data_IF_482851111571
#
_entry.id   IF_482851111571
#
_cell.length_a   1.000
_cell.length_b   1.000
_cell.length_c   1.000
_cell.angle_alpha   90.00
_cell.angle_beta   90.00
_cell.angle_gamma   90.00
#
_symmetry.space_group_name_H-M   'P 1'
#
loop_
_entity.id
_entity.type
_entity.pdbx_description
1 polymer ?
2 polymer ?
3 polymer ?
4 branched ?
5 water ?
#
# COMPACT_ATOMS: atom_id res chain seq x y z
N UNK A 1 -8.48 -4.80 -0.88
CA UNK A 1 -9.05 -4.51 -2.19
C UNK A 1 -10.61 -4.45 -2.22
N UNK A 2 -11.18 -3.32 -2.65
CA UNK A 2 -12.70 -3.20 -2.72
C UNK A 2 -13.15 -3.39 -4.06
N UNK A 3 -14.18 -4.22 -4.24
CA UNK A 3 -14.76 -4.41 -5.56
C UNK A 3 -14.02 -5.32 -6.51
N UNK A 4 -13.07 -6.09 -5.98
CA UNK A 4 -12.29 -6.97 -6.82
C UNK A 4 -12.81 -8.39 -6.75
N UNK A 5 -11.99 -9.34 -7.13
CA UNK A 5 -12.36 -10.78 -7.09
C UNK A 5 -11.30 -11.59 -6.44
N UNK A 6 -11.66 -12.78 -6.02
CA UNK A 6 -10.65 -13.69 -5.42
C UNK A 6 -9.70 -14.18 -6.52
N UNK A 7 -8.41 -13.89 -6.40
CA UNK A 7 -7.46 -14.34 -7.37
C UNK A 7 -7.41 -15.89 -7.45
N UNK A 8 -7.16 -16.41 -8.59
CA UNK A 8 -6.99 -17.88 -8.69
C UNK A 8 -5.67 -18.24 -8.00
N UNK A 9 -5.61 -19.45 -7.44
CA UNK A 9 -4.37 -19.97 -6.79
C UNK A 9 -3.20 -19.95 -7.76
N UNK A 10 -2.07 -19.45 -7.25
CA UNK A 10 -0.81 -19.30 -8.03
C UNK A 10 -0.88 -18.25 -9.14
N UNK A 11 -1.94 -17.43 -9.14
CA UNK A 11 -2.09 -16.44 -10.14
C UNK A 11 -1.12 -15.33 -9.92
N UNK A 12 -0.81 -15.03 -8.65
CA UNK A 12 0.02 -13.87 -8.30
C UNK A 12 1.18 -14.33 -7.43
N UNK A 13 2.09 -15.09 -8.01
CA UNK A 13 3.20 -15.69 -7.29
C UNK A 13 4.28 -14.72 -6.78
N UNK A 14 4.27 -13.46 -7.22
CA UNK A 14 5.22 -12.44 -6.81
C UNK A 14 4.71 -11.60 -5.61
N UNK A 15 3.47 -11.81 -5.25
CA UNK A 15 2.88 -11.12 -4.11
C UNK A 15 3.44 -11.66 -2.82
N UNK A 16 3.87 -10.80 -1.91
CA UNK A 16 4.28 -11.19 -0.54
C UNK A 16 3.50 -10.48 0.48
N UNK A 17 3.51 -11.01 1.69
CA UNK A 17 2.92 -10.35 2.87
C UNK A 17 4.04 -9.98 3.78
N UNK A 18 4.03 -8.77 4.33
CA UNK A 18 4.96 -8.31 5.27
C UNK A 18 4.33 -8.49 6.63
N UNK A 19 5.00 -9.17 7.54
CA UNK A 19 4.39 -9.60 8.82
C UNK A 19 5.23 -9.17 10.00
N UNK A 20 4.59 -8.49 11.03
CA UNK A 20 5.37 -8.23 12.19
C UNK A 20 4.55 -8.70 13.39
N UNK A 21 4.01 -9.90 13.29
CA UNK A 21 3.09 -10.44 14.28
C UNK A 21 1.80 -10.74 13.54
N UNK A 22 1.43 -9.87 12.61
CA UNK A 22 0.29 -10.10 11.75
C UNK A 22 0.60 -9.34 10.42
N UNK A 23 -0.16 -9.62 9.40
CA UNK A 23 0.03 -8.96 8.10
C UNK A 23 -0.23 -7.49 8.27
N UNK A 24 0.62 -6.65 7.71
CA UNK A 24 0.45 -5.18 7.81
C UNK A 24 0.62 -4.47 6.47
N UNK A 25 1.35 -5.09 5.54
CA UNK A 25 1.56 -4.52 4.23
C UNK A 25 1.84 -5.66 3.29
N UNK A 26 1.75 -5.35 2.01
CA UNK A 26 2.11 -6.21 0.91
C UNK A 26 3.48 -5.81 0.40
N UNK A 27 3.94 -6.53 -0.61
CA UNK A 27 5.18 -6.28 -1.31
C UNK A 27 5.29 -7.13 -2.57
N UNK A 28 6.36 -6.96 -3.34
CA UNK A 28 6.45 -7.69 -4.61
C UNK A 28 7.91 -8.27 -4.69
N UNK A 29 8.02 -9.55 -4.96
CA UNK A 29 9.36 -10.19 -5.17
C UNK A 29 9.87 -9.87 -6.52
N UNK A 30 11.05 -9.19 -6.60
CA UNK A 30 11.63 -8.86 -7.86
C UNK A 30 12.81 -9.75 -8.31
N UNK A 31 13.42 -10.42 -7.37
CA UNK A 31 14.43 -11.43 -7.62
C UNK A 31 14.49 -12.30 -6.40
N UNK A 32 15.30 -13.34 -6.45
CA UNK A 32 15.45 -14.35 -5.42
C UNK A 32 15.65 -13.79 -3.99
N UNK A 33 16.21 -12.61 -3.85
CA UNK A 33 16.43 -12.10 -2.54
C UNK A 33 16.02 -10.69 -2.20
N UNK A 34 15.27 -10.07 -3.09
CA UNK A 34 14.81 -8.70 -2.94
C UNK A 34 13.34 -8.50 -3.16
N UNK A 35 12.73 -7.72 -2.26
CA UNK A 35 11.33 -7.36 -2.28
C UNK A 35 11.21 -5.83 -2.34
N UNK A 36 10.26 -5.35 -3.11
CA UNK A 36 9.94 -3.96 -3.18
C UNK A 36 8.60 -3.75 -2.47
N UNK A 37 8.58 -2.71 -1.62
CA UNK A 37 7.33 -2.31 -0.93
C UNK A 37 7.32 -0.78 -0.74
N UNK A 38 6.41 -0.30 0.10
CA UNK A 38 6.29 1.15 0.33
C UNK A 38 7.12 1.54 1.54
N UNK A 39 7.77 2.70 1.46
CA UNK A 39 8.51 3.19 2.61
C UNK A 39 7.67 3.37 3.88
N UNK A 40 6.44 3.68 3.74
CA UNK A 40 5.62 3.92 4.92
C UNK A 40 5.33 2.65 5.66
N UNK A 41 5.62 1.51 5.04
CA UNK A 41 5.48 0.19 5.64
C UNK A 41 6.70 -0.18 6.50
N UNK A 42 7.66 0.71 6.59
CA UNK A 42 8.87 0.41 7.32
C UNK A 42 8.60 0.00 8.76
N UNK A 43 9.26 -1.03 9.21
CA UNK A 43 9.36 -1.43 10.62
C UNK A 43 10.79 -1.96 10.78
N UNK A 44 11.33 -1.96 11.99
CA UNK A 44 12.67 -2.39 12.31
C UNK A 44 12.83 -3.87 12.06
N UNK A 45 11.83 -4.67 12.32
CA UNK A 45 11.96 -6.09 12.02
C UNK A 45 10.75 -6.50 11.21
N UNK A 46 10.97 -7.30 10.20
CA UNK A 46 9.90 -7.70 9.28
C UNK A 46 10.14 -9.10 8.83
N UNK A 47 9.10 -9.91 8.85
CA UNK A 47 9.16 -11.25 8.28
C UNK A 47 8.40 -11.27 6.99
N UNK A 48 9.06 -11.67 5.91
CA UNK A 48 8.47 -11.69 4.60
C UNK A 48 7.85 -13.08 4.38
N UNK A 49 6.61 -13.10 3.97
CA UNK A 49 5.92 -14.37 3.68
C UNK A 49 5.56 -14.47 2.26
N UNK A 50 6.03 -15.53 1.67
CA UNK A 50 5.92 -15.80 0.25
C UNK A 50 5.12 -17.05 -0.06
N UNK A 51 4.53 -17.09 -1.23
CA UNK A 51 3.80 -18.27 -1.69
C UNK A 51 2.49 -18.47 -0.93
N UNK A 52 1.96 -17.42 -0.30
CA UNK A 52 0.73 -17.53 0.50
C UNK A 52 -0.49 -17.37 -0.42
N UNK A 53 -1.43 -18.17 -0.19
CA UNK A 53 -2.75 -18.36 -0.81
C UNK A 53 -3.70 -17.78 0.37
N UNK A 54 -3.70 -18.42 1.53
CA UNK A 54 -4.55 -18.00 2.66
C UNK A 54 -3.61 -17.56 3.75
N UNK A 55 -3.69 -16.30 4.14
CA UNK A 55 -2.80 -15.82 5.20
C UNK A 55 -3.08 -16.25 6.61
N UNK A 56 -4.21 -16.88 6.83
CA UNK A 56 -4.56 -17.36 8.14
C UNK A 56 -4.24 -18.83 8.38
N UNK A 57 -3.78 -19.54 7.35
CA UNK A 57 -3.52 -20.96 7.48
C UNK A 57 -2.09 -21.22 7.02
N UNK A 58 -1.45 -22.22 7.58
CA UNK A 58 -0.11 -22.65 7.12
C UNK A 58 -0.28 -23.93 6.34
N UNK A 59 -0.07 -23.91 5.04
CA UNK A 59 -0.31 -25.04 4.21
C UNK A 59 0.96 -25.82 3.90
N UNK A 60 2.09 -25.30 4.32
CA UNK A 60 3.35 -25.93 4.03
C UNK A 60 4.03 -25.53 2.74
N UNK A 61 3.29 -24.90 1.88
CA UNK A 61 3.82 -24.49 0.64
C UNK A 61 4.19 -23.02 0.56
N UNK A 62 4.30 -22.37 1.69
CA UNK A 62 4.71 -20.98 1.80
C UNK A 62 6.12 -21.02 2.35
N UNK A 63 6.77 -19.85 2.29
CA UNK A 63 8.07 -19.64 2.82
C UNK A 63 8.09 -18.43 3.66
N UNK A 64 8.65 -18.49 4.87
CA UNK A 64 8.77 -17.39 5.75
C UNK A 64 10.22 -17.02 5.90
N UNK A 65 10.59 -15.80 5.53
CA UNK A 65 12.00 -15.41 5.53
C UNK A 65 12.14 -14.02 6.18
N UNK A 66 12.99 -13.92 7.17
CA UNK A 66 13.21 -12.64 7.82
C UNK A 66 13.94 -11.62 6.92
N UNK A 67 13.61 -10.34 7.03
CA UNK A 67 14.38 -9.31 6.35
C UNK A 67 15.78 -9.15 6.95
N UNK A 68 16.80 -9.03 6.13
CA UNK A 68 18.14 -8.79 6.64
C UNK A 68 18.52 -7.35 6.51
N UNK A 69 18.05 -6.68 5.45
CA UNK A 69 18.34 -5.27 5.28
C UNK A 69 17.04 -4.62 4.78
N UNK A 70 16.75 -3.42 5.28
CA UNK A 70 15.55 -2.67 4.96
C UNK A 70 16.01 -1.26 4.56
N UNK A 71 15.86 -0.88 3.29
CA UNK A 71 16.40 0.39 2.82
C UNK A 71 15.27 1.21 2.23
N UNK A 72 15.00 2.29 2.89
CA UNK A 72 14.00 3.27 2.44
C UNK A 72 14.66 4.32 1.53
N UNK A 73 13.92 4.82 0.58
CA UNK A 73 14.43 5.78 -0.34
C UNK A 73 14.99 7.00 0.46
N UNK A 74 16.17 7.46 0.11
CA UNK A 74 16.84 8.54 0.89
C UNK A 74 16.04 9.86 0.88
N UNK A 75 15.19 10.05 -0.10
CA UNK A 75 14.40 11.30 -0.19
C UNK A 75 12.93 11.07 0.18
N UNK A 76 12.60 9.95 0.79
CA UNK A 76 11.25 9.68 1.28
C UNK A 76 10.84 10.79 2.26
N UNK A 77 9.64 11.23 2.08
CA UNK A 77 8.99 12.24 2.94
C UNK A 77 7.77 11.63 3.62
N UNK A 78 7.91 11.35 4.90
CA UNK A 78 6.90 10.69 5.67
C UNK A 78 5.59 11.45 5.80
N UNK A 79 5.62 12.73 5.54
CA UNK A 79 4.43 13.56 5.64
C UNK A 79 3.66 13.64 4.34
N UNK A 80 4.29 13.68 3.17
CA UNK A 80 3.55 13.74 1.92
C UNK A 80 3.52 12.36 1.19
N UNK A 81 4.38 11.45 1.62
CA UNK A 81 4.55 10.15 1.00
C UNK A 81 5.22 10.26 -0.37
N UNK A 82 6.00 11.31 -0.62
CA UNK A 82 6.73 11.38 -1.87
C UNK A 82 7.88 10.39 -1.73
N UNK A 83 8.26 9.80 -2.84
CA UNK A 83 9.31 8.76 -2.82
C UNK A 83 9.02 7.60 -1.95
N UNK A 84 7.78 7.10 -1.99
CA UNK A 84 7.31 6.08 -1.04
C UNK A 84 7.68 4.66 -1.57
N UNK A 85 8.94 4.34 -1.48
CA UNK A 85 9.47 3.09 -1.96
C UNK A 85 10.57 2.59 -1.04
N UNK A 86 10.59 1.29 -0.82
CA UNK A 86 11.52 0.69 0.09
C UNK A 86 11.99 -0.65 -0.50
N UNK A 87 13.22 -1.02 -0.22
CA UNK A 87 13.76 -2.35 -0.67
C UNK A 87 14.06 -3.19 0.57
N UNK A 88 13.69 -4.45 0.51
CA UNK A 88 13.97 -5.39 1.54
C UNK A 88 14.86 -6.54 0.98
N UNK A 89 16.02 -6.74 1.60
CA UNK A 89 16.87 -7.88 1.25
C UNK A 89 16.54 -9.03 2.16
N UNK A 90 16.22 -10.17 1.63
CA UNK A 90 15.91 -11.34 2.41
C UNK A 90 17.15 -11.97 3.03
N UNK A 91 16.99 -12.50 4.23
CA UNK A 91 18.07 -13.14 4.98
C UNK A 91 18.66 -14.31 4.16
N UNK A 92 17.85 -15.02 3.40
CA UNK A 92 18.28 -16.07 2.53
C UNK A 92 17.40 -16.00 1.31
N UNK A 93 17.92 -16.48 0.17
CA UNK A 93 17.22 -16.49 -1.09
C UNK A 93 15.99 -17.29 -1.01
N UNK A 94 14.92 -16.79 -1.58
CA UNK A 94 13.69 -17.58 -1.67
C UNK A 94 13.90 -18.77 -2.68
N UNK A 95 13.25 -19.90 -2.45
CA UNK A 95 13.27 -20.94 -3.47
C UNK A 95 12.15 -20.72 -4.42
N UNK A 96 12.50 -20.48 -5.68
CA UNK A 96 11.45 -20.18 -6.63
C UNK A 96 10.79 -21.43 -7.16
N UNK A 97 9.49 -21.38 -7.34
CA UNK A 97 8.75 -22.56 -7.79
C UNK A 97 7.44 -22.06 -8.40
N UNK A 98 6.45 -22.93 -8.57
CA UNK A 98 5.21 -22.52 -9.18
C UNK A 98 4.39 -21.52 -8.29
N UNK A 99 4.65 -21.46 -7.01
CA UNK A 99 3.92 -20.61 -6.11
C UNK A 99 4.70 -19.35 -5.74
N UNK A 100 6.00 -19.31 -6.00
CA UNK A 100 6.87 -18.20 -5.62
C UNK A 100 7.72 -17.82 -6.81
N UNK A 101 7.40 -16.68 -7.41
CA UNK A 101 8.04 -16.25 -8.65
C UNK A 101 8.20 -14.73 -8.61
N UNK A 102 8.96 -14.18 -9.53
CA UNK A 102 9.22 -12.77 -9.54
C UNK A 102 8.51 -12.04 -10.61
N UNK A 103 8.42 -10.71 -10.41
CA UNK A 103 7.88 -9.81 -11.37
C UNK A 103 8.88 -8.86 -11.87
N UNK A 104 8.80 -8.52 -13.14
CA UNK A 104 9.75 -7.62 -13.74
C UNK A 104 9.57 -6.16 -13.34
N UNK A 105 10.67 -5.43 -13.24
CA UNK A 105 10.62 -4.00 -13.05
C UNK A 105 10.26 -3.46 -14.42
N UNK A 106 9.81 -2.23 -14.49
CA UNK A 106 9.29 -1.64 -15.74
C UNK A 106 10.41 -1.19 -16.68
N UNK A 107 10.27 -1.49 -17.95
CA UNK A 107 11.29 -1.11 -18.96
C UNK A 107 10.97 0.27 -19.36
N UNK A 108 9.73 0.81 -19.13
CA UNK A 108 9.35 2.16 -19.43
C UNK A 108 8.09 2.46 -18.63
N UNK A 109 7.80 3.74 -18.40
CA UNK A 109 6.60 4.13 -17.68
C UNK A 109 5.36 3.74 -18.42
N UNK A 110 4.28 3.44 -17.70
CA UNK A 110 3.03 3.05 -18.28
C UNK A 110 2.29 4.30 -18.76
N UNK A 111 1.68 4.21 -19.90
CA UNK A 111 0.84 5.30 -20.40
C UNK A 111 -0.56 5.26 -19.75
N UNK A 112 -1.19 6.45 -19.75
CA UNK A 112 -2.59 6.55 -19.36
C UNK A 112 -3.42 5.64 -20.09
N UNK A 113 -4.29 4.92 -19.40
CA UNK A 113 -5.14 3.95 -20.06
C UNK A 113 -4.69 2.51 -20.03
N UNK A 114 -3.44 2.26 -19.68
CA UNK A 114 -2.98 0.90 -19.58
C UNK A 114 -3.66 0.13 -18.48
N UNK A 115 -4.08 -1.08 -18.79
CA UNK A 115 -4.80 -1.94 -17.85
C UNK A 115 -3.82 -2.65 -16.90
N UNK A 116 -4.05 -2.58 -15.60
CA UNK A 116 -3.16 -3.21 -14.59
C UNK A 116 -3.88 -4.12 -13.61
N UNK A 117 -3.15 -4.95 -12.92
CA UNK A 117 -3.70 -5.83 -11.93
C UNK A 117 -3.18 -5.41 -10.55
N UNK A 118 -4.07 -5.16 -9.62
CA UNK A 118 -3.73 -4.76 -8.26
C UNK A 118 -4.13 -5.92 -7.35
N UNK A 119 -3.29 -6.24 -6.36
CA UNK A 119 -3.63 -7.33 -5.50
C UNK A 119 -3.32 -7.09 -4.04
N UNK A 120 -3.97 -7.80 -3.13
CA UNK A 120 -3.73 -7.64 -1.72
C UNK A 120 -4.73 -8.22 -0.76
N UNK A 121 -4.33 -8.25 0.47
CA UNK A 121 -5.15 -8.81 1.54
C UNK A 121 -5.92 -7.73 2.36
N UNK A 122 -5.95 -6.53 1.80
CA UNK A 122 -6.54 -5.37 2.48
C UNK A 122 -8.08 -5.47 2.59
N UNK A 123 -8.61 -4.43 3.25
CA UNK A 123 -10.06 -4.28 3.45
C UNK A 123 -10.86 -4.34 2.19
N UNK A 124 -11.96 -5.11 2.21
CA UNK A 124 -12.80 -5.22 1.05
C UNK A 124 -14.06 -4.36 1.05
N UNK A 125 -14.20 -3.55 2.07
CA UNK A 125 -15.37 -2.63 2.17
C UNK A 125 -14.98 -1.17 2.23
N UNK A 126 -15.77 -0.30 1.63
CA UNK A 126 -15.56 1.14 1.64
C UNK A 126 -15.89 1.74 3.01
N UNK A 127 -16.98 1.30 3.61
CA UNK A 127 -17.34 1.78 4.93
C UNK A 127 -17.40 0.56 5.82
N UNK A 128 -16.55 0.50 6.81
CA UNK A 128 -16.54 -0.64 7.72
C UNK A 128 -15.28 -1.48 7.47
N UNK A 129 -15.16 -2.61 8.14
CA UNK A 129 -14.00 -3.46 8.02
C UNK A 129 -14.40 -4.86 7.68
N UNK A 130 -13.61 -5.49 6.81
CA UNK A 130 -13.81 -6.87 6.36
C UNK A 130 -12.50 -7.35 5.61
N UNK A 131 -11.68 -8.08 6.30
CA UNK A 131 -10.40 -8.54 5.84
C UNK A 131 -10.47 -9.96 5.36
N UNK A 132 -10.15 -10.20 4.11
CA UNK A 132 -10.24 -11.52 3.53
C UNK A 132 -9.05 -12.34 3.95
N UNK A 133 -9.21 -13.64 3.89
CA UNK A 133 -8.07 -14.55 4.14
C UNK A 133 -7.41 -14.80 2.82
N UNK A 134 -8.17 -14.84 1.75
CA UNK A 134 -7.73 -15.16 0.42
C UNK A 134 -7.35 -13.88 -0.34
N UNK A 135 -6.29 -13.93 -1.11
CA UNK A 135 -5.77 -12.78 -1.82
C UNK A 135 -6.82 -12.31 -2.83
N UNK A 136 -7.09 -11.00 -2.84
CA UNK A 136 -8.00 -10.37 -3.80
C UNK A 136 -7.24 -9.69 -4.90
N UNK A 137 -7.82 -9.63 -6.11
CA UNK A 137 -7.41 -9.04 -7.27
C UNK A 137 -8.37 -7.95 -7.90
N UNK A 138 -7.83 -7.03 -8.64
CA UNK A 138 -8.63 -5.99 -9.25
C UNK A 138 -7.94 -5.49 -10.48
N UNK A 139 -8.65 -5.41 -11.59
CA UNK A 139 -8.11 -4.85 -12.82
C UNK A 139 -8.55 -3.38 -12.86
N UNK A 140 -7.60 -2.50 -13.06
CA UNK A 140 -7.87 -1.07 -13.11
C UNK A 140 -6.85 -0.43 -14.02
N UNK A 141 -7.26 0.64 -14.69
CA UNK A 141 -6.36 1.38 -15.55
C UNK A 141 -5.63 2.52 -14.89
N UNK A 142 -4.47 2.85 -15.46
CA UNK A 142 -3.70 3.99 -15.08
C UNK A 142 -4.48 5.21 -15.57
N UNK A 143 -4.65 6.18 -14.70
CA UNK A 143 -5.30 7.42 -15.08
C UNK A 143 -4.32 8.45 -15.59
N UNK A 144 -4.81 9.46 -16.32
CA UNK A 144 -3.92 10.52 -16.68
C UNK A 144 -3.46 11.36 -15.53
N UNK A 145 -2.29 11.94 -15.70
CA UNK A 145 -1.72 12.80 -14.70
C UNK A 145 -2.61 13.99 -14.41
N UNK A 146 -3.21 14.56 -15.45
CA UNK A 146 -4.05 15.72 -15.19
C UNK A 146 -5.29 15.27 -14.39
N UNK A 147 -5.77 14.13 -14.70
CA UNK A 147 -6.92 13.59 -14.00
C UNK A 147 -6.62 13.27 -12.49
N UNK A 148 -5.39 12.86 -12.26
CA UNK A 148 -4.95 12.53 -10.93
C UNK A 148 -4.75 13.83 -10.15
N UNK A 149 -4.12 14.81 -10.80
CA UNK A 149 -3.85 16.09 -10.12
C UNK A 149 -5.16 16.82 -9.79
N UNK A 150 -6.16 16.65 -10.62
CA UNK A 150 -7.40 17.34 -10.37
C UNK A 150 -8.18 16.63 -9.23
N UNK A 151 -7.89 15.33 -8.94
CA UNK A 151 -8.56 14.65 -7.85
C UNK A 151 -7.90 15.02 -6.54
N UNK A 152 -6.64 15.35 -6.53
CA UNK A 152 -5.96 15.70 -5.31
C UNK A 152 -5.10 16.92 -5.61
N UNK A 153 -5.73 18.11 -5.68
CA UNK A 153 -5.02 19.36 -5.92
C UNK A 153 -3.89 19.63 -5.00
N UNK A 154 -2.71 19.80 -5.58
CA UNK A 154 -1.46 20.07 -4.89
C UNK A 154 -0.81 18.96 -4.08
N UNK A 155 -1.32 17.76 -4.24
CA UNK A 155 -0.87 16.65 -3.45
C UNK A 155 -0.12 15.59 -4.29
N UNK A 156 -0.16 15.69 -5.61
CA UNK A 156 0.45 14.76 -6.49
C UNK A 156 1.78 15.23 -7.03
N UNK A 157 2.87 14.48 -6.76
CA UNK A 157 4.20 14.80 -7.27
C UNK A 157 4.47 13.98 -8.48
N UNK A 158 5.63 14.22 -9.07
CA UNK A 158 6.03 13.47 -10.24
C UNK A 158 6.35 11.97 -9.96
N UNK A 159 6.38 11.57 -8.72
CA UNK A 159 6.65 10.21 -8.34
C UNK A 159 5.38 9.49 -7.95
N UNK A 160 4.22 10.04 -8.36
CA UNK A 160 2.93 9.43 -8.06
C UNK A 160 2.04 9.26 -9.25
N UNK A 161 1.25 8.19 -9.31
CA UNK A 161 0.31 7.97 -10.34
C UNK A 161 -0.96 7.51 -9.70
N UNK A 162 -2.09 7.80 -10.38
CA UNK A 162 -3.40 7.35 -9.95
C UNK A 162 -3.78 6.16 -10.76
N UNK A 163 -4.43 5.17 -10.16
CA UNK A 163 -4.84 4.02 -10.90
C UNK A 163 -6.19 3.69 -10.29
N UNK A 164 -7.20 3.45 -11.10
CA UNK A 164 -8.52 3.16 -10.55
C UNK A 164 -9.64 3.75 -11.39
N UNK A 165 -10.70 4.13 -10.70
CA UNK A 165 -11.92 4.55 -11.37
C UNK A 165 -12.47 5.75 -10.69
N UNK A 166 -12.72 6.81 -11.44
CA UNK A 166 -13.24 8.06 -10.88
C UNK A 166 -14.63 7.88 -10.33
N UNK A 167 -15.34 6.90 -10.85
CA UNK A 167 -16.66 6.66 -10.30
C UNK A 167 -16.69 5.92 -8.96
N UNK A 168 -15.51 5.56 -8.45
CA UNK A 168 -15.46 4.85 -7.20
C UNK A 168 -15.94 3.43 -7.25
N UNK A 169 -16.09 2.79 -6.09
CA UNK A 169 -16.56 1.43 -6.07
C UNK A 169 -15.45 0.36 -6.08
N UNK A 170 -14.33 0.64 -6.73
CA UNK A 170 -13.24 -0.36 -6.84
C UNK A 170 -11.88 0.32 -6.52
N UNK A 171 -11.11 -0.22 -5.61
CA UNK A 171 -9.88 0.51 -5.23
C UNK A 171 -9.08 -0.40 -4.33
N UNK A 172 -7.86 0.04 -4.01
CA UNK A 172 -7.07 -0.65 -2.97
C UNK A 172 -7.42 0.04 -1.66
N UNK A 173 -7.16 -0.60 -0.54
CA UNK A 173 -7.59 -0.07 0.79
C UNK A 173 -6.65 -0.44 1.89
N UNK A 174 -6.92 -0.06 3.16
CA UNK A 174 -6.02 -0.38 4.21
C UNK A 174 -5.63 -1.89 4.25
N UNK A 175 -4.32 -2.16 4.46
CA UNK A 175 -3.83 -3.51 4.41
C UNK A 175 -3.28 -3.85 3.04
N UNK A 176 -3.54 -3.01 2.04
CA UNK A 176 -2.96 -3.26 0.71
C UNK A 176 -1.61 -2.56 0.43
N UNK A 177 -1.32 -1.51 1.19
CA UNK A 177 -0.13 -0.74 1.02
C UNK A 177 1.09 -1.67 0.76
N UNK A 178 1.97 -1.17 -0.09
CA UNK A 178 3.22 -1.85 -0.41
C UNK A 178 3.05 -2.82 -1.55
N UNK A 179 1.80 -3.21 -1.81
CA UNK A 179 1.45 -4.22 -2.80
C UNK A 179 1.62 -3.79 -4.24
N UNK A 180 1.53 -4.72 -5.15
CA UNK A 180 1.84 -4.43 -6.52
C UNK A 180 0.72 -3.99 -7.41
N UNK A 181 1.11 -3.22 -8.44
CA UNK A 181 0.28 -2.83 -9.55
C UNK A 181 1.07 -3.27 -10.72
N UNK A 182 0.63 -4.33 -11.41
CA UNK A 182 1.40 -4.93 -12.48
C UNK A 182 0.62 -4.75 -13.76
N UNK A 183 1.28 -4.21 -14.74
CA UNK A 183 0.71 -3.87 -16.05
C UNK A 183 1.59 -4.50 -17.15
N UNK A 184 0.97 -5.37 -17.94
CA UNK A 184 1.75 -6.01 -19.01
C UNK A 184 3.00 -6.60 -18.45
N UNK A 185 2.88 -7.33 -17.35
CA UNK A 185 3.96 -8.03 -16.72
C UNK A 185 5.07 -7.23 -16.03
N UNK A 186 4.85 -5.97 -15.85
CA UNK A 186 5.83 -5.09 -15.26
C UNK A 186 5.26 -4.32 -14.02
N UNK A 187 5.99 -4.24 -12.99
CA UNK A 187 5.57 -3.58 -11.73
C UNK A 187 5.62 -2.09 -11.98
N UNK A 188 4.49 -1.43 -12.15
CA UNK A 188 4.47 -0.02 -12.39
C UNK A 188 4.01 0.80 -11.19
N UNK A 189 3.35 0.17 -10.20
CA UNK A 189 2.89 0.90 -8.99
C UNK A 189 3.00 0.18 -7.69
N UNK A 190 3.15 0.93 -6.64
CA UNK A 190 3.17 0.48 -5.29
C UNK A 190 1.98 1.12 -4.60
N UNK A 191 1.11 0.30 -3.99
CA UNK A 191 -0.05 0.83 -3.24
C UNK A 191 0.44 1.80 -2.16
N UNK A 192 -0.06 3.06 -2.14
CA UNK A 192 0.47 4.03 -1.23
C UNK A 192 -0.62 4.71 -0.38
N UNK A 193 -1.46 5.49 -1.02
CA UNK A 193 -2.45 6.27 -0.25
C UNK A 193 -3.65 6.68 -1.04
N UNK A 194 -4.58 7.34 -0.31
CA UNK A 194 -5.77 7.83 -0.97
C UNK A 194 -6.70 8.54 0.05
N UNK A 195 -7.77 9.09 -0.46
CA UNK A 195 -8.80 9.60 0.43
C UNK A 195 -9.76 8.44 0.67
N UNK A 196 -9.65 7.78 1.81
CA UNK A 196 -10.47 6.60 2.07
C UNK A 196 -10.20 5.50 1.01
N UNK A 197 -11.22 4.74 0.68
CA UNK A 197 -11.18 3.71 -0.37
C UNK A 197 -12.43 3.73 -1.21
N UNK A 198 -12.23 3.61 -2.49
CA UNK A 198 -13.26 3.52 -3.47
C UNK A 198 -14.24 4.70 -3.47
N UNK A 199 -13.79 5.84 -3.07
CA UNK A 199 -14.63 7.06 -3.09
C UNK A 199 -14.66 7.68 -4.46
N UNK A 200 -15.81 8.25 -4.84
CA UNK A 200 -15.94 8.91 -6.10
C UNK A 200 -14.98 10.02 -6.23
N UNK A 201 -14.45 10.16 -7.41
CA UNK A 201 -13.49 11.21 -7.74
C UNK A 201 -12.22 11.16 -6.97
N UNK A 202 -11.99 10.07 -6.25
CA UNK A 202 -10.76 9.98 -5.43
C UNK A 202 -10.09 8.60 -5.60
N UNK A 203 -9.47 8.40 -6.72
CA UNK A 203 -8.86 7.10 -7.00
C UNK A 203 -7.63 6.90 -6.10
N UNK A 204 -7.20 5.65 -5.97
CA UNK A 204 -5.97 5.43 -5.20
C UNK A 204 -4.73 6.03 -5.88
N UNK A 205 -3.76 6.39 -5.05
CA UNK A 205 -2.46 6.91 -5.42
C UNK A 205 -1.36 5.86 -5.14
N UNK A 206 -0.46 5.72 -6.06
CA UNK A 206 0.54 4.70 -6.11
C UNK A 206 1.90 5.27 -6.46
N UNK A 207 2.97 4.70 -5.89
CA UNK A 207 4.30 5.14 -6.18
C UNK A 207 4.61 4.78 -7.63
N UNK A 208 5.25 5.69 -8.36
CA UNK A 208 5.50 5.52 -9.79
C UNK A 208 6.86 4.80 -9.93
N UNK A 209 6.81 3.46 -9.93
CA UNK A 209 8.03 2.67 -9.93
C UNK A 209 9.02 2.94 -11.07
N UNK A 210 8.55 3.29 -12.26
CA UNK A 210 9.44 3.54 -13.38
C UNK A 210 10.42 4.67 -13.15
N UNK A 211 10.20 5.54 -12.20
CA UNK A 211 11.12 6.48 -11.82
C UNK A 211 12.34 5.97 -11.01
N UNK A 212 12.29 4.74 -10.49
CA UNK A 212 13.23 4.27 -9.54
C UNK A 212 14.10 3.10 -9.94
N UNK A 213 14.03 2.71 -11.21
CA UNK A 213 14.81 1.52 -11.62
C UNK A 213 16.30 1.71 -11.44
N UNK A 214 16.86 2.89 -11.77
CA UNK A 214 18.30 3.09 -11.61
C UNK A 214 18.74 3.03 -10.13
N UNK A 215 17.95 3.64 -9.26
CA UNK A 215 18.23 3.61 -7.83
C UNK A 215 18.17 2.14 -7.32
N UNK A 216 17.17 1.39 -7.77
CA UNK A 216 17.05 0.00 -7.35
C UNK A 216 18.28 -0.78 -7.72
N UNK A 217 18.65 -0.67 -9.01
CA UNK A 217 19.84 -1.40 -9.48
C UNK A 217 21.11 -1.01 -8.76
N UNK A 218 21.29 0.28 -8.46
CA UNK A 218 22.48 0.69 -7.76
C UNK A 218 22.51 0.20 -6.38
N UNK A 219 21.37 0.23 -5.72
CA UNK A 219 21.29 -0.24 -4.35
C UNK A 219 21.48 -1.68 -4.21
N UNK A 220 20.86 -2.42 -5.08
CA UNK A 220 21.04 -3.87 -5.09
C UNK A 220 22.46 -4.32 -5.41
N UNK A 221 23.07 -3.62 -6.33
CA UNK A 221 24.42 -3.96 -6.76
C UNK A 221 25.43 -3.88 -5.64
N UNK A 222 25.20 -2.95 -4.74
CA UNK A 222 26.12 -2.64 -3.67
C UNK A 222 25.73 -3.29 -2.34
N UNK A 223 24.66 -4.01 -2.30
CA UNK A 223 24.22 -4.61 -1.07
C UNK A 223 23.97 -6.09 -1.14
N UNK B 1 0.22 8.65 26.00
CA UNK B 1 0.46 9.65 24.90
C UNK B 1 -0.65 9.54 23.86
N UNK B 2 -1.28 10.67 23.55
CA UNK B 2 -2.35 10.70 22.55
C UNK B 2 -1.83 10.52 21.09
N UNK B 3 -2.16 11.47 20.22
CA UNK B 3 -1.75 11.36 18.83
C UNK B 3 -1.87 12.70 18.14
N UNK B 4 -1.09 12.84 17.07
CA UNK B 4 -1.08 14.06 16.27
C UNK B 4 -1.66 13.82 14.84
N UNK B 5 -2.86 14.30 14.58
CA UNK B 5 -3.43 14.08 13.29
C UNK B 5 -2.87 15.04 12.20
N UNK B 6 -2.01 16.00 12.61
CA UNK B 6 -1.39 16.98 11.68
C UNK B 6 -0.32 16.28 10.89
N UNK B 7 0.17 15.21 11.44
CA UNK B 7 1.11 14.36 10.80
C UNK B 7 0.56 13.88 9.46
N UNK B 8 -0.73 14.05 9.16
CA UNK B 8 -1.22 13.54 7.89
C UNK B 8 -1.68 14.65 6.97
N UNK B 9 -1.41 14.56 5.70
CA UNK B 9 -1.84 15.63 4.82
C UNK B 9 -3.41 15.69 4.74
N UNK B 10 -3.98 16.91 4.62
CA UNK B 10 -5.42 17.19 4.55
C UNK B 10 -5.60 18.15 3.38
N UNK B 11 -6.81 18.18 2.86
CA UNK B 11 -7.15 19.04 1.78
C UNK B 11 -8.56 19.54 2.00
N UNK B 12 -8.80 20.81 1.65
CA UNK B 12 -10.14 21.42 1.74
C UNK B 12 -10.87 21.40 0.43
N UNK B 13 -12.13 21.00 0.47
CA UNK B 13 -12.99 20.92 -0.69
C UNK B 13 -13.51 22.31 -1.08
N UNK B 14 -14.47 22.30 -1.99
CA UNK B 14 -15.04 23.53 -2.47
C UNK B 14 -15.96 24.12 -1.45
N UNK B 15 -16.73 23.28 -0.77
CA UNK B 15 -17.67 23.72 0.24
C UNK B 15 -17.09 23.69 1.63
N UNK B 16 -15.77 23.63 1.73
CA UNK B 16 -15.12 23.64 3.03
C UNK B 16 -14.90 22.28 3.67
N UNK B 17 -15.18 21.21 2.94
CA UNK B 17 -14.97 19.87 3.49
C UNK B 17 -13.48 19.59 3.63
N UNK B 18 -13.05 19.34 4.84
CA UNK B 18 -11.67 19.00 5.11
C UNK B 18 -11.50 17.49 4.95
N UNK B 19 -10.62 17.04 4.08
CA UNK B 19 -10.40 15.60 3.87
C UNK B 19 -9.00 15.18 4.29
N UNK B 20 -8.85 14.24 5.20
CA UNK B 20 -7.55 13.72 5.62
C UNK B 20 -7.18 12.55 4.69
N UNK B 21 -5.96 12.61 4.17
CA UNK B 21 -5.49 11.60 3.19
C UNK B 21 -4.61 10.52 3.86
N UNK B 22 -5.01 9.26 3.79
CA UNK B 22 -4.36 8.27 4.59
C UNK B 22 -3.62 7.18 3.77
N UNK B 23 -2.53 6.77 4.35
CA UNK B 23 -1.75 5.63 3.83
C UNK B 23 -2.58 4.36 3.97
N UNK B 24 -2.27 3.33 3.20
CA UNK B 24 -3.02 2.11 3.22
C UNK B 24 -2.37 0.90 3.97
N UNK B 25 -1.61 1.20 5.01
CA UNK B 25 -1.02 0.16 5.85
C UNK B 25 -2.05 -0.29 6.92
N UNK B 26 -1.95 -1.54 7.35
CA UNK B 26 -2.86 -2.05 8.36
C UNK B 26 -2.10 -2.06 9.64
N UNK B 27 -2.24 -1.00 10.45
CA UNK B 27 -1.58 -0.90 11.74
C UNK B 27 -2.67 -0.49 12.77
N UNK B 28 -3.45 -1.44 13.22
CA UNK B 28 -4.68 -1.19 14.03
C UNK B 28 -4.42 -0.49 15.29
N UNK B 29 -5.36 0.40 15.69
CA UNK B 29 -5.19 1.07 16.95
C UNK B 29 -6.51 0.93 17.73
N UNK B 30 -6.48 1.02 19.02
CA UNK B 30 -7.70 0.88 19.84
C UNK B 30 -8.14 2.23 20.38
N UNK B 31 -9.31 2.69 19.94
CA UNK B 31 -9.87 3.95 20.33
C UNK B 31 -10.41 3.99 21.75
N UNK B 32 -10.48 5.19 22.29
CA UNK B 32 -11.06 5.37 23.61
C UNK B 32 -12.57 4.96 23.69
N UNK B 33 -13.18 4.78 22.54
CA UNK B 33 -14.49 4.32 22.39
C UNK B 33 -14.59 2.81 22.35
N UNK B 34 -13.46 2.12 22.49
CA UNK B 34 -13.41 0.68 22.45
C UNK B 34 -13.48 0.06 21.05
N UNK B 35 -13.45 0.89 20.01
CA UNK B 35 -13.48 0.37 18.64
C UNK B 35 -12.08 0.28 18.05
N UNK B 36 -11.82 -0.76 17.29
CA UNK B 36 -10.53 -0.94 16.65
C UNK B 36 -10.56 -0.28 15.28
N UNK B 37 -9.66 0.62 15.01
CA UNK B 37 -9.60 1.37 13.74
C UNK B 37 -8.33 0.88 12.95
N UNK B 38 -8.50 0.73 11.67
CA UNK B 38 -7.49 0.13 10.76
C UNK B 38 -6.11 0.70 10.87
N UNK B 39 -5.99 2.01 11.04
CA UNK B 39 -4.72 2.66 11.43
C UNK B 39 -4.98 3.98 12.04
N UNK B 40 -3.98 4.62 12.56
CA UNK B 40 -4.18 5.91 13.24
C UNK B 40 -4.73 6.98 12.34
N UNK B 41 -4.30 7.00 11.06
CA UNK B 41 -4.80 8.04 10.16
C UNK B 41 -6.31 7.90 9.99
N UNK B 42 -6.77 6.65 9.93
CA UNK B 42 -8.21 6.37 9.73
C UNK B 42 -9.00 6.87 10.99
N UNK B 43 -8.44 6.68 12.15
CA UNK B 43 -9.08 7.22 13.40
C UNK B 43 -9.14 8.79 13.27
N UNK B 44 -8.08 9.39 12.84
CA UNK B 44 -8.09 10.81 12.58
C UNK B 44 -9.17 11.27 11.61
N UNK B 45 -9.31 10.56 10.49
CA UNK B 45 -10.31 10.84 9.52
C UNK B 45 -11.72 10.62 10.03
N UNK B 46 -11.92 9.58 10.79
CA UNK B 46 -13.21 9.31 11.43
C UNK B 46 -13.63 10.54 12.33
N UNK B 47 -12.72 11.02 13.15
CA UNK B 47 -13.03 12.12 14.07
C UNK B 47 -13.41 13.33 13.33
N UNK B 48 -12.68 13.60 12.24
CA UNK B 48 -12.97 14.74 11.40
C UNK B 48 -14.25 14.62 10.68
N UNK B 49 -14.57 13.45 10.17
CA UNK B 49 -15.76 13.20 9.35
C UNK B 49 -17.06 13.16 10.19
N UNK B 50 -16.93 12.63 11.40
CA UNK B 50 -18.07 12.46 12.31
C UNK B 50 -18.16 13.57 13.30
N UNK B 51 -17.13 14.35 13.47
CA UNK B 51 -17.15 15.37 14.47
C UNK B 51 -16.88 14.90 15.91
N UNK B 52 -16.42 13.64 16.10
CA UNK B 52 -16.12 13.06 17.40
C UNK B 52 -14.79 13.42 17.85
N UNK B 53 -14.46 12.96 19.01
CA UNK B 53 -13.19 13.33 19.50
C UNK B 53 -12.53 12.15 20.15
N UNK B 54 -12.58 11.01 19.48
CA UNK B 54 -11.99 9.83 20.00
C UNK B 54 -10.51 9.87 20.07
N UNK B 55 -9.96 9.40 21.16
CA UNK B 55 -8.54 9.32 21.26
C UNK B 55 -7.98 7.92 21.08
N UNK B 56 -6.65 7.80 21.13
CA UNK B 56 -6.03 6.49 21.05
C UNK B 56 -5.74 5.92 22.38
N UNK B 57 -6.38 4.81 22.74
CA UNK B 57 -6.16 4.20 24.04
C UNK B 57 -4.82 3.53 23.97
N UNK B 58 -4.56 2.79 22.91
CA UNK B 58 -3.29 2.11 22.76
C UNK B 58 -3.10 1.69 21.29
N UNK B 59 -1.82 1.62 20.88
CA UNK B 59 -1.43 1.26 19.54
C UNK B 59 -1.92 -0.12 19.16
N UNK B 60 -2.13 -1.01 20.03
CA UNK B 60 -2.66 -2.20 19.34
C UNK B 60 -4.18 -2.22 18.99
N UNK B 61 -4.68 -3.37 18.62
CA UNK B 61 -6.14 -3.55 18.38
C UNK B 61 -6.84 -3.75 19.72
N UNK B 62 -8.04 -3.28 19.96
CA UNK B 62 -8.67 -3.46 21.29
C UNK B 62 -8.75 -4.92 21.72
N UNK C 1 6.18 27.57 5.53
CA UNK C 1 4.77 27.57 6.03
C UNK C 1 4.65 26.99 7.45
N UNK C 2 5.82 26.56 7.93
CA UNK C 2 6.17 25.94 9.22
C UNK C 2 5.73 26.44 10.62
N UNK C 3 6.70 26.34 11.54
CA UNK C 3 6.61 26.59 12.99
C UNK C 3 6.26 25.26 13.71
N UNK C 4 7.02 24.19 13.35
CA UNK C 4 6.97 22.81 13.91
C UNK C 4 5.61 22.44 14.30
#
# INVERSE_FOLDING_TARGET
>A
IVGGYTCAANSIPYQVSLNSGSHFCGGSLINSQWVVSAAHCYKSRIQVRLGEHNIDVLEGNEQFINAAKIITHPNFNGNTLDNDIMLIKLSSPATLNSRVATVSLPRSCAAAGTECLISGWGNTKSSGSSYPSLLQCLKAPVLSDSSCKSSYPGQITGNMICVGFLEGGKDSCQGDSGGPVVCNGQLQGIVSWGYGCAQKNKPGVYTKVCNYVNWIQQTIAAN
>B
VPMDCSRYPNTTSEEGKVMILCNKALNPVCGTDGVTYDNECVLCAHNLEQGTSVGKKHDGEC
>C
TNEE
#
